data_IF_175172960690
#
_entry.id   IF_175172960690
#
_cell.length_a   1.000
_cell.length_b   1.000
_cell.length_c   1.000
_cell.angle_alpha   90.00
_cell.angle_beta   90.00
_cell.angle_gamma   90.00
#
_symmetry.space_group_name_H-M   'P 1'
#
loop_
_entity.id
_entity.type
_entity.pdbx_description
1 polymer ?
#
# COMPACT_ATOMS: atom_id res chain seq x y z
N UNK A 1 20.45 4.01 13.20
CA UNK A 1 19.66 3.11 12.93
C UNK A 1 18.28 4.56 13.19
N UNK A 2 18.40 4.57 14.39
CA UNK A 2 17.14 5.88 14.36
C UNK A 2 17.21 7.21 13.71
N UNK A 3 18.13 7.74 13.76
CA UNK A 3 19.37 8.71 13.18
C UNK A 3 18.81 8.79 11.52
N UNK A 4 19.08 8.06 10.92
CA UNK A 4 18.79 7.49 9.68
C UNK A 4 17.39 7.55 8.84
N UNK A 5 16.81 7.07 9.85
CA UNK A 5 14.82 7.24 9.77
C UNK A 5 14.53 8.89 10.11
N UNK A 6 15.14 9.61 10.70
CA UNK A 6 14.92 10.68 11.17
C UNK A 6 15.17 11.58 10.27
N UNK A 7 16.91 11.30 9.53
CA UNK A 7 16.99 12.24 8.35
C UNK A 7 16.17 11.88 7.24
N UNK A 8 15.78 10.91 6.89
CA UNK A 8 14.83 10.68 5.68
C UNK A 8 13.90 11.28 5.83
N UNK A 9 12.92 11.39 7.08
CA UNK A 9 11.77 12.75 7.80
C UNK A 9 11.89 13.81 7.38
N UNK A 10 13.04 14.06 7.85
CA UNK A 10 13.47 15.47 7.67
C UNK A 10 13.75 15.86 5.92
N UNK A 11 14.19 15.11 5.46
CA UNK A 11 14.48 15.13 3.48
C UNK A 11 13.16 15.20 3.00
N UNK A 12 12.25 14.33 3.31
CA UNK A 12 11.01 13.92 3.17
C UNK A 12 10.16 15.43 3.42
N UNK A 13 10.13 15.83 4.55
CA UNK A 13 9.57 16.68 5.03
C UNK A 13 9.48 18.54 4.48
N UNK A 14 10.97 18.22 4.10
CA UNK A 14 11.66 19.44 3.48
C UNK A 14 11.15 19.38 1.87
N UNK A 15 10.62 18.47 1.11
CA UNK A 15 10.12 18.08 -0.09
C UNK A 15 8.98 19.09 -0.13
N UNK A 16 9.00 20.35 -0.46
CA UNK A 16 8.00 21.33 -1.26
C UNK A 16 7.98 20.62 -2.79
N UNK A 17 6.62 20.84 -3.73
CA UNK A 17 6.84 20.45 -4.67
C UNK A 17 7.00 21.64 -6.17
N UNK A 18 8.40 21.78 -6.32
CA UNK A 18 9.19 22.37 -7.13
C UNK A 18 10.71 22.98 -6.28
N UNK A 19 10.56 22.42 -5.23
CA UNK A 19 12.14 23.00 -4.86
C UNK A 19 13.52 22.44 -5.18
N UNK A 20 13.45 20.99 -5.90
CA UNK A 20 14.62 20.19 -6.19
C UNK A 20 14.32 20.18 -7.73
N UNK A 21 15.83 19.79 -8.28
CA UNK A 21 15.61 18.69 -9.64
C UNK A 21 15.24 17.42 -9.08
N UNK A 22 14.74 16.59 -10.22
CA UNK A 22 15.07 15.35 -10.25
C UNK A 22 16.62 14.69 -10.13
N UNK A 23 17.57 15.31 -10.69
CA UNK A 23 18.65 14.83 -10.35
C UNK A 23 19.42 15.23 -9.54
N UNK A 24 19.13 16.08 -8.44
CA UNK A 24 19.50 16.39 -7.28
C UNK A 24 18.79 15.58 -6.23
N UNK A 25 17.82 14.58 -6.26
CA UNK A 25 17.03 13.65 -5.64
C UNK A 25 18.14 12.46 -5.79
N UNK A 26 18.22 12.18 -7.05
CA UNK A 26 18.86 10.52 -7.45
C UNK A 26 20.31 11.12 -6.58
N UNK A 27 20.99 11.95 -6.89
CA UNK A 27 22.29 12.42 -6.32
C UNK A 27 22.74 11.87 -4.44
N UNK A 28 21.23 12.72 -3.82
CA UNK A 28 21.21 12.02 -2.32
C UNK A 28 20.39 10.95 -2.34
N UNK A 29 20.11 10.02 -2.99
CA UNK A 29 19.57 8.72 -2.84
C UNK A 29 20.31 7.59 -3.16
N UNK A 30 21.74 8.06 -3.74
CA UNK A 30 22.84 7.06 -4.06
C UNK A 30 23.47 7.19 -2.43
N UNK A 31 23.85 8.14 -1.54
CA UNK A 31 24.48 8.44 -0.71
C UNK A 31 23.84 7.72 0.25
N UNK A 32 22.63 7.93 0.74
CA UNK A 32 21.49 7.56 0.91
C UNK A 32 21.13 6.28 1.51
N UNK A 33 21.06 5.62 0.42
CA UNK A 33 21.24 3.95 -0.15
C UNK A 33 22.48 3.68 0.26
N UNK A 34 23.61 3.93 0.50
CA UNK A 34 24.85 3.61 0.59
C UNK A 34 25.01 3.23 2.29
N UNK A 35 24.67 3.76 2.91
CA UNK A 35 24.34 4.24 4.37
C UNK A 35 23.41 3.12 5.27
N UNK A 36 22.57 2.93 3.91
CA UNK A 36 21.75 1.53 4.71
C UNK A 36 22.38 0.44 4.35
N UNK A 37 22.32 0.22 3.48
CA UNK A 37 23.55 -0.99 2.64
C UNK A 37 24.53 -1.30 3.43
N UNK A 38 25.20 -0.18 4.66
CA UNK A 38 26.46 -0.66 4.86
C UNK A 38 25.34 -1.21 7.05
N UNK A 39 24.08 -0.67 7.04
CA UNK A 39 23.54 -1.23 8.23
C UNK A 39 23.12 -2.57 8.21
N UNK A 40 22.91 -2.76 6.83
CA UNK A 40 22.00 -4.26 6.63
C UNK A 40 23.66 -5.42 6.50
N UNK A 41 24.72 -4.99 6.32
CA UNK A 41 25.54 -5.62 5.70
C UNK A 41 26.39 -6.02 7.00
N UNK A 42 26.25 -5.23 8.15
CA UNK A 42 26.98 -5.20 9.91
C UNK A 42 26.96 -6.57 10.35
N UNK A 43 27.70 -7.29 10.26
CA UNK A 43 27.45 -8.70 10.70
C UNK A 43 26.77 -8.40 12.57
N UNK A 44 26.21 -9.56 12.30
CA UNK A 44 25.01 -9.73 13.59
C UNK A 44 25.28 -11.10 14.62
N UNK A 45 25.16 -10.40 15.59
CA UNK A 45 26.08 -12.05 16.80
C UNK A 45 24.74 -12.62 17.24
N UNK A 46 23.36 -12.09 17.08
CA UNK A 46 22.64 -12.94 17.40
C UNK A 46 21.61 -13.83 15.98
N UNK A 47 21.76 -14.75 15.87
CA UNK A 47 21.62 -15.93 14.48
C UNK A 47 19.65 -15.49 13.86
N UNK A 48 18.94 -15.06 14.75
CA UNK A 48 17.84 -14.89 14.09
C UNK A 48 17.41 -13.72 13.34
N UNK A 49 18.74 -12.43 13.62
CA UNK A 49 18.47 -11.08 13.09
C UNK A 49 19.27 -12.03 11.34
N UNK A 50 20.09 -12.48 11.07
CA UNK A 50 20.82 -13.07 10.27
C UNK A 50 19.68 -13.35 9.00
N UNK A 51 18.54 -13.77 9.14
CA UNK A 51 17.76 -14.12 8.12
C UNK A 51 16.84 -12.80 7.92
N UNK A 52 16.68 -11.84 8.99
CA UNK A 52 16.27 -10.62 8.75
C UNK A 52 16.87 -9.95 7.44
N UNK A 53 18.29 -9.57 7.95
CA UNK A 53 19.12 -9.06 7.62
C UNK A 53 19.37 -9.60 5.76
N UNK A 54 19.47 -10.88 5.45
CA UNK A 54 19.24 -11.22 4.67
C UNK A 54 18.10 -11.29 3.43
N UNK A 55 17.04 -11.31 4.01
CA UNK A 55 15.62 -10.65 3.51
C UNK A 55 15.65 -9.22 2.96
N UNK A 56 16.57 -8.71 4.42
CA UNK A 56 16.77 -6.90 3.81
C UNK A 56 17.30 -6.65 2.96
N UNK A 57 18.72 -7.50 2.66
CA UNK A 57 19.15 -7.20 1.53
C UNK A 57 19.29 -7.80 0.32
N UNK A 58 18.06 -8.67 0.31
CA UNK A 58 17.58 -9.11 -1.05
C UNK A 58 16.20 -8.13 -2.01
N UNK A 59 15.89 -7.15 -0.42
CA UNK A 59 14.48 -6.58 -1.19
C UNK A 59 14.88 -5.33 -1.10
N UNK A 60 16.51 -4.52 -1.00
CA UNK A 60 16.86 -3.56 -0.89
C UNK A 60 16.35 -2.25 -1.73
N UNK A 61 16.06 -2.58 -3.42
CA UNK A 61 15.93 -1.79 -4.25
C UNK A 61 14.22 -1.06 -4.18
N UNK A 62 13.62 -2.19 -3.44
CA UNK A 62 11.70 -1.78 -2.90
C UNK A 62 11.46 -1.05 -1.77
N UNK A 63 12.47 -0.68 -1.05
CA UNK A 63 12.19 -0.27 0.14
C UNK A 63 12.07 0.71 0.19
N UNK A 64 12.19 1.78 -0.71
CA UNK A 64 12.24 3.35 -0.92
C UNK A 64 11.94 4.12 -2.03
N UNK A 65 11.25 2.96 -2.90
CA UNK A 65 10.60 3.41 -3.99
C UNK A 65 9.47 4.71 -3.82
N UNK A 66 10.43 5.91 -3.44
CA UNK A 66 9.21 6.88 -3.19
C UNK A 66 9.39 7.48 -4.30
N UNK A 67 8.19 7.06 -4.99
CA UNK A 67 7.11 8.29 -5.99
C UNK A 67 7.11 9.25 -5.26
N UNK A 68 7.65 10.43 -4.96
CA UNK A 68 7.67 12.17 -4.70
C UNK A 68 6.10 12.12 -4.39
N UNK A 69 5.57 11.57 -4.79
CA UNK A 69 3.88 12.01 -4.85
C UNK A 69 2.66 10.70 -3.30
N UNK A 70 3.34 9.95 -3.37
CA UNK A 70 3.23 9.06 -1.69
C UNK A 70 3.61 9.74 -0.46
N UNK A 71 2.29 9.61 0.35
CA UNK A 71 3.12 9.94 1.74
C UNK A 71 3.94 9.03 2.47
N UNK A 72 4.28 9.30 3.26
CA UNK A 72 5.39 8.60 4.13
C UNK A 72 4.80 7.60 5.38
N UNK A 73 3.40 7.95 5.40
CA UNK A 73 2.56 7.14 6.36
C UNK A 73 2.05 6.02 5.77
N UNK A 74 1.95 4.34 6.05
CA UNK A 74 0.77 4.46 5.59
C UNK A 74 0.03 4.01 6.40
N UNK A 75 -0.50 4.75 7.27
CA UNK A 75 -1.37 5.02 8.16
C UNK A 75 -2.79 4.88 7.46
N UNK A 76 -2.89 5.28 6.07
CA UNK A 76 -4.16 5.39 5.31
C UNK A 76 -4.24 4.17 4.66
N UNK A 77 -3.45 3.23 4.58
CA UNK A 77 -3.29 1.76 3.92
C UNK A 77 -3.94 0.70 5.22
N UNK A 78 -3.01 1.58 5.97
CA UNK A 78 -3.16 0.44 7.48
C UNK A 78 -4.55 0.86 8.16
N UNK A 79 -5.46 1.76 7.85
CA UNK A 79 -6.63 1.93 8.15
C UNK A 79 -7.63 1.07 7.18
N UNK A 80 -7.04 1.35 6.05
CA UNK A 80 -8.04 0.66 5.18
C UNK A 80 -8.07 -0.51 5.24
N UNK A 81 -7.06 -1.68 5.33
CA UNK A 81 -7.13 -2.63 5.64
C UNK A 81 -7.72 -3.12 7.37
N UNK A 82 -7.22 -2.88 8.44
CA UNK A 82 -8.56 -2.73 9.76
C UNK A 82 -9.96 -2.99 9.51
N UNK A 83 -10.62 -2.73 9.23
CA UNK A 83 -11.76 -3.01 9.19
C UNK A 83 -12.07 -4.88 8.33
N UNK A 84 -11.55 -4.22 7.47
CA UNK A 84 -11.38 -6.66 6.93
C UNK A 84 -10.38 -7.33 8.19
N UNK A 85 -9.65 -7.22 9.29
CA UNK A 85 -9.04 -8.00 10.12
C UNK A 85 -9.51 -7.93 11.63
N UNK A 86 -10.25 -6.64 11.35
CA UNK A 86 -11.52 -6.38 12.71
C UNK A 86 -12.58 -7.40 12.23
N UNK A 87 -12.94 -7.75 11.19
CA UNK A 87 -14.24 -8.57 10.81
C UNK A 87 -13.68 -9.78 10.75
N UNK A 88 -13.00 -10.33 10.61
CA UNK A 88 -12.44 -11.79 10.37
C UNK A 88 -12.18 -11.72 12.16
N UNK A 89 -11.05 -11.18 12.95
CA UNK A 89 -11.28 -11.38 14.24
C UNK A 89 -12.11 -11.90 15.26
N UNK A 90 -13.22 -10.53 14.97
CA UNK A 90 -14.46 -10.41 15.70
C UNK A 90 -15.45 -11.85 15.91
N UNK A 91 -15.83 -11.62 14.10
CA UNK A 91 -16.65 -13.28 13.52
C UNK A 91 -16.07 -14.08 13.02
N UNK A 92 -14.90 -14.21 13.04
CA UNK A 92 -14.57 -15.60 12.69
C UNK A 92 -14.68 -15.71 11.10
N UNK A 93 -14.82 -14.96 10.40
CA UNK A 93 -14.90 -15.10 8.88
C UNK A 93 -13.62 -15.71 8.65
N UNK A 94 -13.41 -16.42 7.16
CA UNK A 94 -12.33 -16.96 6.90
C UNK A 94 -12.18 -18.41 7.15
N UNK A 95 -12.75 -19.49 8.29
CA UNK A 95 -12.70 -20.65 8.62
C UNK A 95 -12.87 -21.27 6.89
N UNK A 96 -13.06 -21.02 5.79
CA UNK A 96 -12.93 -21.91 4.43
C UNK A 96 -12.80 -20.59 3.77
N UNK A 97 -11.80 -21.39 2.86
CA UNK A 97 -11.21 -20.73 1.28
C UNK A 97 -12.39 -20.02 1.19
N UNK A 98 -13.86 -20.47 0.85
CA UNK A 98 -14.46 -19.89 -0.30
C UNK A 98 -15.00 -18.31 1.15
N UNK A 99 -15.02 -18.50 2.26
CA UNK A 99 -15.28 -17.25 2.85
C UNK A 99 -14.32 -16.40 2.71
N UNK A 100 -13.20 -16.78 2.99
CA UNK A 100 -11.72 -15.90 2.81
C UNK A 100 -11.66 -15.15 1.78
N UNK A 101 -12.18 -15.70 0.49
CA UNK A 101 -11.84 -15.11 -0.73
C UNK A 101 -13.39 -13.87 -0.66
N UNK A 102 -14.57 -14.92 -0.16
CA UNK A 102 -15.84 -13.48 -0.75
C UNK A 102 -15.63 -12.47 0.49
N UNK A 103 -14.89 -12.73 1.29
CA UNK A 103 -14.23 -11.25 2.20
C UNK A 103 -13.35 -10.65 1.89
N UNK A 104 -12.68 -10.85 1.06
CA UNK A 104 -12.10 -10.26 0.20
C UNK A 104 -11.91 -9.81 -0.68
N UNK A 105 -13.09 -10.23 -1.66
CA UNK A 105 -13.89 -9.62 -2.55
C UNK A 105 -14.85 -8.10 -2.22
N UNK A 106 -15.37 -9.12 -1.35
CA UNK A 106 -16.32 -8.04 -0.18
C UNK A 106 -15.62 -6.48 -0.04
N UNK A 107 -14.34 -6.53 0.86
CA UNK A 107 -13.90 -5.45 1.82
C UNK A 107 -13.27 -4.56 0.57
N UNK A 108 -12.70 -5.12 -0.69
CA UNK A 108 -11.93 -4.35 -1.77
C UNK A 108 -13.26 -3.80 -2.19
N UNK A 109 -14.57 -3.85 -2.45
CA UNK A 109 -16.05 -3.52 -2.98
C UNK A 109 -16.39 -2.28 -2.33
N UNK A 110 -16.32 -2.32 -0.94
CA UNK A 110 -16.32 -1.84 0.11
C UNK A 110 -16.23 -0.54 0.00
N UNK A 111 -14.59 -0.91 0.68
CA UNK A 111 -13.75 0.18 0.48
C UNK A 111 -13.34 0.93 -0.95
N UNK A 112 -13.49 0.65 -1.78
CA UNK A 112 -13.52 1.35 -3.16
C UNK A 112 -14.84 2.17 -3.38
N UNK A 113 -15.87 1.55 -2.87
CA UNK A 113 -17.17 2.50 -2.86
C UNK A 113 -17.06 4.03 -2.01
N UNK A 114 -16.64 3.10 -0.74
CA UNK A 114 -16.01 4.38 0.33
C UNK A 114 -15.29 5.51 0.09
N UNK A 115 -14.24 5.32 -0.77
CA UNK A 115 -13.17 5.57 -1.16
C UNK A 115 -13.93 6.94 -2.43
N UNK A 116 -14.53 6.37 -2.82
CA UNK A 116 -15.61 7.07 -4.28
C UNK A 116 -16.66 8.02 -3.60
N UNK A 117 -17.04 7.68 -2.64
CA UNK A 117 -18.26 8.02 -1.94
C UNK A 117 -19.70 7.79 -2.69
N UNK A 118 -19.43 6.67 -3.11
CA UNK A 118 -20.24 5.83 -3.57
C UNK A 118 -21.24 5.00 -2.60
N UNK A 119 -22.85 4.92 -3.09
CA UNK A 119 -23.30 3.71 -1.90
C UNK A 119 -22.83 2.13 -2.46
N UNK A 120 -22.65 1.51 -1.36
CA UNK A 120 -22.17 0.14 -1.43
C UNK A 120 -23.61 -0.79 -1.84
N UNK A 121 -24.86 -0.32 -1.46
CA UNK A 121 -25.65 -1.23 -1.53
C UNK A 121 -26.41 -0.80 -3.16
N UNK A 122 -26.57 0.16 -3.75
CA UNK A 122 -26.60 0.45 -4.62
C UNK A 122 -26.21 -0.31 -5.52
N UNK A 123 -24.31 -0.51 -5.74
CA UNK A 123 -23.39 -0.93 -6.44
C UNK A 123 -23.56 -2.17 -6.16
N UNK A 124 -23.42 -3.25 -5.09
CA UNK A 124 -24.57 -4.58 -4.94
C UNK A 124 -25.50 -5.01 -5.70
N UNK A 125 -26.78 -3.66 -5.60
CA UNK A 125 -28.15 -4.26 -5.93
C UNK A 125 -27.82 -4.34 -7.68
N UNK A 126 -26.78 -3.44 -8.01
CA UNK A 126 -26.76 -2.89 -9.80
C UNK A 126 -25.89 -4.30 -10.30
N UNK A 127 -25.24 -4.61 -9.32
CA UNK A 127 -24.34 -6.04 -9.56
C UNK A 127 -24.93 -7.17 -10.10
N UNK A 128 -26.08 -7.34 -8.61
CA UNK A 128 -26.98 -8.53 -8.70
C UNK A 128 -27.98 -8.46 -9.80
N UNK A 129 -28.83 -7.66 -10.48
CA UNK A 129 -29.24 -7.32 -11.02
C UNK A 129 -28.50 -7.81 -12.14
N UNK A 130 -27.67 -7.12 -12.84
CA UNK A 130 -26.93 -7.25 -14.30
C UNK A 130 -26.37 -9.03 -13.88
N UNK A 131 -25.98 -9.35 -12.96
CA UNK A 131 -26.38 -10.96 -13.15
C UNK A 131 -27.37 -11.61 -13.55
N UNK A 132 -28.70 -11.45 -13.01
CA UNK A 132 -29.39 -11.65 -13.07
C UNK A 132 -29.99 -11.66 -14.42
N UNK A 133 -29.79 -9.93 -15.24
CA UNK A 133 -30.12 -9.93 -16.19
C UNK A 133 -28.67 -9.12 -17.27
N UNK A 134 -27.95 -10.15 -17.93
CA UNK A 134 -27.03 -9.40 -18.65
C UNK A 134 -27.19 -8.04 -20.29
N UNK A 135 -29.23 -8.25 -20.36
CA UNK A 135 -29.22 -6.67 -20.80
C UNK A 135 -28.71 -5.99 -20.34
N UNK A 136 -28.41 -5.28 -18.77
CA UNK A 136 -28.24 -4.79 -17.99
C UNK A 136 -26.71 -3.94 -18.69
N UNK A 137 -26.44 -2.87 -18.18
CA UNK A 137 -25.59 -2.21 -18.25
C UNK A 137 -24.53 -3.07 -17.07
N UNK A 138 -23.20 -2.81 -17.27
CA UNK A 138 -22.20 -3.60 -15.81
C UNK A 138 -21.88 -2.18 -15.20
N UNK A 139 -22.44 -2.24 -13.91
CA UNK A 139 -21.79 -1.62 -13.03
C UNK A 139 -20.33 -1.31 -12.88
N UNK A 140 -19.44 -0.20 -13.24
CA UNK A 140 -18.17 -0.11 -13.31
C UNK A 140 -17.70 0.37 -11.70
N UNK A 141 -17.13 -0.80 -11.19
CA UNK A 141 -16.34 -0.37 -9.88
C UNK A 141 -15.37 0.54 -9.70
N UNK A 142 -14.54 0.66 -11.21
CA UNK A 142 -13.15 1.75 -11.07
C UNK A 142 -14.06 2.78 -12.44
N UNK A 143 -13.48 3.84 -12.04
CA UNK A 143 -14.12 4.91 -13.86
C UNK A 143 -13.20 3.72 -14.48
N UNK A 144 -13.48 3.53 -16.01
CA UNK A 144 -13.34 3.68 -17.15
C UNK A 144 -11.69 4.00 -17.14
N UNK A 145 -10.86 4.02 -17.64
CA UNK A 145 -9.76 4.55 -18.08
C UNK A 145 -9.90 5.79 -18.45
N UNK A 146 -9.97 7.09 -17.84
CA UNK A 146 -9.54 8.08 -18.86
C UNK A 146 -8.67 8.50 -19.41
N UNK A 147 -8.35 8.29 -20.81
CA UNK A 147 -7.12 8.57 -21.50
C UNK A 147 -6.56 10.31 -20.43
N UNK A 148 -5.45 10.00 -20.08
CA UNK A 148 -5.02 10.94 -19.59
C UNK A 148 -4.56 12.25 -20.74
N UNK A 149 -4.94 13.54 -20.30
CA UNK A 149 -4.53 14.75 -21.53
C UNK A 149 -2.76 14.73 -21.70
#
# INVERSE_FOLDING_TARGET
>A
MIALFTEAGHWRNGYVPGTWTDNQLDAHRVSFDERLLKLVRWPRSVPDYMSLAKHLRNHFKQWFVFAPRIGPTNRKAEQAIRPAVVNRKVWGGNQADAGAKAQSILMSVLETCHRRARSVVDHVSQTLRWFGNWLLPRPALLPGAKQAP
#
